data_IF_471577340651
#
_entry.id   IF_471577340651
#
_cell.length_a   1.000
_cell.length_b   1.000
_cell.length_c   1.000
_cell.angle_alpha   90.00
_cell.angle_beta   90.00
_cell.angle_gamma   90.00
#
_symmetry.space_group_name_H-M   'P 1'
#
loop_
_entity.id
_entity.type
_entity.pdbx_description
1 polymer ?
#
# COMPACT_ATOMS: atom_id res chain seq x y z
N UNK A 1 -11.89 -18.70 7.60
CA UNK A 1 -12.40 -17.21 7.70
C UNK A 1 -14.01 -17.10 7.72
N UNK A 2 -14.64 -15.90 8.77
CA UNK A 2 -15.70 -15.41 8.58
C UNK A 2 -16.22 -14.88 7.16
N UNK A 3 -17.74 -15.71 7.32
CA UNK A 3 -18.16 -15.30 6.25
C UNK A 3 -18.85 -13.65 6.28
N UNK A 4 -18.58 -13.70 4.86
CA UNK A 4 -19.13 -12.26 4.13
C UNK A 4 -20.29 -12.00 4.75
N UNK A 5 -21.59 -12.73 4.94
CA UNK A 5 -23.01 -11.97 5.51
C UNK A 5 -22.24 -11.43 7.07
N UNK A 6 -21.35 -12.63 8.20
CA UNK A 6 -21.17 -11.87 9.56
C UNK A 6 -20.76 -10.93 9.50
N UNK A 7 -19.24 -10.29 8.13
CA UNK A 7 -18.98 -9.54 7.91
C UNK A 7 -19.71 -7.81 8.10
N UNK A 8 -20.18 -8.58 7.05
CA UNK A 8 -21.26 -7.04 6.81
C UNK A 8 -22.19 -6.35 8.53
N UNK A 9 -22.55 -7.06 8.87
CA UNK A 9 -23.24 -7.61 10.35
C UNK A 9 -22.61 -6.59 11.33
N UNK A 10 -21.33 -7.04 11.51
CA UNK A 10 -20.16 -6.77 12.14
C UNK A 10 -19.94 -5.23 12.21
N UNK A 11 -19.69 -4.72 11.00
CA UNK A 11 -19.29 -3.54 10.12
C UNK A 11 -20.53 -2.66 10.08
N UNK A 12 -21.60 -2.87 10.35
CA UNK A 12 -23.41 -1.87 9.93
C UNK A 12 -23.71 -2.00 11.66
N UNK A 13 -23.00 -2.46 12.58
CA UNK A 13 -23.36 -2.59 13.83
C UNK A 13 -21.99 -1.47 14.27
N UNK A 14 -21.27 -1.56 14.15
CA UNK A 14 -20.19 -0.49 14.45
C UNK A 14 -20.45 0.97 13.56
N UNK A 15 -21.23 1.06 12.63
CA UNK A 15 -21.08 2.14 11.56
C UNK A 15 -22.61 3.07 12.72
N UNK A 16 -23.94 2.56 13.15
CA UNK A 16 -24.86 2.50 14.16
C UNK A 16 -24.16 3.20 15.36
N UNK A 17 -23.29 3.32 15.73
CA UNK A 17 -22.75 3.84 17.14
C UNK A 17 -22.46 5.35 16.52
N UNK A 18 -22.92 5.98 17.60
CA UNK A 18 -22.39 8.07 17.79
C UNK A 18 -20.86 8.13 17.70
N UNK A 19 -20.58 7.06 18.41
CA UNK A 19 -19.00 7.46 18.38
C UNK A 19 -18.24 7.01 16.72
N UNK A 20 -18.57 6.48 16.07
CA UNK A 20 -18.25 5.94 14.62
C UNK A 20 -18.93 7.23 13.62
N UNK A 21 -19.70 7.65 13.96
CA UNK A 21 -20.84 8.88 12.95
C UNK A 21 -19.52 10.22 13.41
N UNK A 22 -18.90 10.61 14.89
CA UNK A 22 -18.03 11.38 15.15
C UNK A 22 -16.70 10.95 13.73
N UNK A 23 -16.42 9.64 14.16
CA UNK A 23 -15.19 9.39 12.91
C UNK A 23 -15.03 10.05 11.44
N UNK A 24 -16.13 9.78 11.44
CA UNK A 24 -16.64 10.18 9.70
C UNK A 24 -16.84 11.31 9.62
N UNK A 25 -17.35 12.03 10.88
CA UNK A 25 -17.31 13.71 9.95
C UNK A 25 -16.10 14.14 10.66
N UNK A 26 -15.33 13.23 11.65
CA UNK A 26 -13.35 14.31 11.73
C UNK A 26 -12.62 13.44 9.93
N UNK A 27 -13.24 12.81 9.46
CA UNK A 27 -12.60 12.51 8.35
C UNK A 27 -12.89 13.23 7.46
N UNK A 28 -14.16 13.72 7.59
CA UNK A 28 -14.77 14.86 6.61
C UNK A 28 -13.76 16.10 6.62
N UNK A 29 -14.14 16.19 7.28
CA UNK A 29 -13.33 17.75 7.95
C UNK A 29 -12.32 17.56 7.52
N UNK A 30 -11.32 16.14 7.45
CA UNK A 30 -9.58 16.64 7.09
C UNK A 30 -9.69 16.11 5.67
N UNK A 31 -11.29 15.46 4.93
CA UNK A 31 -11.34 15.57 3.14
C UNK A 31 -10.79 16.62 2.87
N UNK A 32 -12.04 17.39 3.32
CA UNK A 32 -12.77 18.79 2.80
C UNK A 32 -11.19 19.60 3.18
N UNK A 33 -10.37 19.63 3.93
CA UNK A 33 -9.18 20.65 3.90
C UNK A 33 -8.42 19.73 2.43
N UNK A 34 -8.48 18.91 1.71
CA UNK A 34 -7.65 18.81 0.81
C UNK A 34 -8.20 19.43 -0.36
N UNK A 35 -9.84 19.50 -0.41
CA UNK A 35 -10.63 20.35 -1.48
C UNK A 35 -10.25 21.98 -1.32
N UNK A 36 -10.62 22.60 -0.05
CA UNK A 36 -9.87 23.83 -0.16
C UNK A 36 -9.10 24.71 -0.48
N UNK A 37 -7.65 23.50 -0.49
CA UNK A 37 -5.99 23.93 -0.98
C UNK A 37 -5.95 23.83 -2.29
N UNK A 38 -6.42 22.63 -3.03
CA UNK A 38 -6.68 22.42 -4.29
C UNK A 38 -7.00 23.41 -5.34
N UNK A 39 -7.21 24.52 -5.01
CA UNK A 39 -7.99 25.81 -5.47
C UNK A 39 -6.97 27.16 -5.24
N UNK A 40 -5.63 27.09 -3.98
CA UNK A 40 -4.56 27.45 -3.70
C UNK A 40 -3.61 27.06 -3.58
N UNK A 41 -2.50 27.96 -4.78
CA UNK A 41 -1.50 27.72 -5.41
C UNK A 41 -0.38 26.85 -4.16
N UNK A 42 -0.32 26.52 -2.95
CA UNK A 42 0.16 26.36 -2.30
C UNK A 42 0.74 24.88 -1.71
N UNK A 43 2.01 23.87 -2.39
CA UNK A 43 1.86 22.67 -1.63
C UNK A 43 2.46 22.57 -0.40
N UNK A 44 2.49 23.46 0.37
CA UNK A 44 2.71 23.32 1.96
C UNK A 44 0.79 23.17 2.55
N UNK A 45 -0.15 23.18 1.87
CA UNK A 45 -1.35 23.15 2.36
C UNK A 45 -1.80 21.05 1.80
N UNK A 46 -0.85 20.55 1.50
CA UNK A 46 -0.99 19.50 1.02
C UNK A 46 -0.38 18.64 2.72
N UNK A 47 1.04 19.18 2.73
CA UNK A 47 1.30 19.09 4.62
C UNK A 47 0.55 18.97 5.65
N UNK A 48 0.28 20.52 5.74
CA UNK A 48 -0.98 20.52 6.70
C UNK A 48 -2.19 19.00 6.46
N UNK A 49 -3.03 19.36 5.73
CA UNK A 49 -4.04 18.30 5.30
C UNK A 49 -4.06 16.88 5.67
N UNK A 50 -2.15 16.39 4.97
CA UNK A 50 -2.09 15.14 5.86
C UNK A 50 -1.70 14.89 6.99
N UNK A 51 -1.19 16.09 7.76
CA UNK A 51 -1.13 16.20 9.07
C UNK A 51 -2.30 15.72 9.56
N UNK A 52 -3.36 16.41 9.49
CA UNK A 52 -4.46 16.71 9.73
C UNK A 52 -5.22 15.84 9.78
N UNK A 53 -5.40 14.04 8.44
CA UNK A 53 -6.18 13.14 8.45
C UNK A 53 -4.95 12.49 9.56
N UNK A 54 -3.63 12.22 9.45
CA UNK A 54 -2.44 11.52 10.40
C UNK A 54 -3.15 11.47 11.48
N UNK A 55 -3.22 12.65 12.09
CA UNK A 55 -3.95 12.83 13.27
C UNK A 55 -5.28 12.45 14.01
N UNK A 56 -6.13 12.56 12.84
CA UNK A 56 -7.46 12.08 13.14
C UNK A 56 -7.56 10.24 12.81
N UNK A 57 -6.47 9.56 12.03
CA UNK A 57 -6.37 8.26 11.82
C UNK A 57 -5.39 7.87 13.45
N UNK A 58 -4.82 8.51 14.07
CA UNK A 58 -4.37 8.16 15.22
C UNK A 58 -5.04 7.97 16.34
N UNK A 59 -5.87 8.76 16.72
CA UNK A 59 -6.77 9.45 17.47
C UNK A 59 -7.88 8.34 17.53
N UNK A 60 -8.24 8.07 16.68
CA UNK A 60 -9.83 7.29 16.13
C UNK A 60 -9.28 5.56 15.69
N UNK A 61 -7.73 5.20 15.37
CA UNK A 61 -7.51 3.75 15.37
C UNK A 61 -7.65 3.44 17.37
N UNK A 62 -7.43 4.10 17.85
CA UNK A 62 -7.15 3.55 19.64
C UNK A 62 -8.80 2.26 19.36
N UNK A 63 -9.67 2.62 19.19
CA UNK A 63 -11.23 2.76 19.28
C UNK A 63 -11.84 1.90 17.68
N UNK A 64 -11.29 1.86 16.60
CA UNK A 64 -11.64 1.46 15.44
C UNK A 64 -10.64 1.03 14.93
N UNK A 65 -10.66 -0.10 14.25
CA UNK A 65 -10.31 -0.59 13.58
C UNK A 65 -10.22 -0.80 11.75
N UNK A 66 -11.70 0.08 11.25
CA UNK A 66 -11.99 0.36 9.92
C UNK A 66 -11.74 1.36 9.92
N UNK A 67 -11.79 1.80 8.52
CA UNK A 67 -11.47 3.16 8.11
C UNK A 67 -12.55 3.75 7.20
N UNK A 68 -13.12 4.92 7.81
CA UNK A 68 -14.62 5.28 7.10
C UNK A 68 -13.59 6.16 5.44
N UNK A 69 -14.40 5.98 4.57
CA UNK A 69 -14.31 6.73 3.34
C UNK A 69 -12.77 6.32 2.65
N UNK A 70 -12.49 5.09 2.79
CA UNK A 70 -11.14 4.71 2.29
C UNK A 70 -10.95 5.10 1.05
N UNK A 71 -12.07 4.57 -0.05
CA UNK A 71 -11.55 4.88 -1.68
C UNK A 71 -11.14 6.82 -1.44
N UNK A 72 -11.94 7.48 -0.87
CA UNK A 72 -11.92 9.24 -0.88
C UNK A 72 -10.57 9.86 -0.26
N UNK A 73 -9.95 9.12 0.97
CA UNK A 73 -8.66 8.97 1.59
C UNK A 73 -7.85 8.37 0.81
N UNK A 74 -7.77 7.30 0.07
CA UNK A 74 -6.74 6.85 -0.82
C UNK A 74 -6.10 7.71 -2.03
N UNK A 75 -7.89 8.19 -2.87
CA UNK A 75 -7.13 9.17 -4.06
C UNK A 75 -6.69 10.35 -4.10
N UNK A 76 -7.23 11.11 -2.32
CA UNK A 76 -6.03 12.11 -1.69
C UNK A 76 -4.25 11.45 -1.52
N UNK A 77 -4.34 10.90 -0.98
CA UNK A 77 -2.79 10.22 -0.92
C UNK A 77 -2.11 10.01 -2.20
N UNK A 78 -3.14 9.25 -3.03
CA UNK A 78 -2.91 9.55 -4.39
C UNK A 78 -1.80 10.77 -4.92
N UNK A 79 -2.84 11.49 -4.79
CA UNK A 79 -2.74 12.54 -5.35
C UNK A 79 -1.60 13.73 -4.74
N UNK A 80 -1.16 13.21 -3.65
CA UNK A 80 -0.42 13.91 -2.49
C UNK A 80 1.18 13.21 -2.67
N UNK A 81 1.16 11.92 -3.81
CA UNK A 81 2.35 11.88 -4.35
C UNK A 81 2.67 11.87 -5.66
N UNK A 82 2.22 13.01 -6.28
CA UNK A 82 2.47 13.50 -7.60
C UNK A 82 3.73 13.71 -8.16
N UNK A 83 4.07 13.75 -9.21
CA UNK A 83 5.57 13.72 -9.28
C UNK A 83 6.17 15.49 -9.14
N UNK A 84 5.27 16.92 -9.67
CA UNK A 84 5.36 17.93 -9.08
C UNK A 84 5.52 18.26 -7.96
N UNK A 85 5.09 17.34 -7.12
CA UNK A 85 4.85 17.90 -5.54
C UNK A 85 6.51 17.59 -4.65
N UNK A 86 6.74 18.43 -3.77
CA UNK A 86 8.46 18.15 -3.35
C UNK A 86 8.18 17.02 -2.33
N UNK A 87 9.53 16.59 -2.09
CA UNK A 87 9.82 15.42 -1.06
C UNK A 87 9.10 15.30 -0.47
N UNK A 88 9.26 16.25 0.23
CA UNK A 88 8.27 16.82 2.11
C UNK A 88 7.20 16.08 1.68
N UNK A 89 6.48 16.80 0.62
CA UNK A 89 4.88 16.46 0.22
C UNK A 89 4.78 14.84 0.48
N UNK A 90 5.90 14.11 -0.24
CA UNK A 90 5.41 12.86 -0.78
C UNK A 90 5.91 11.84 0.69
N UNK A 91 7.44 12.18 0.89
CA UNK A 91 7.58 11.05 2.66
C UNK A 91 6.36 12.04 3.68
N UNK A 92 5.69 12.62 3.86
CA UNK A 92 4.67 13.14 4.85
C UNK A 92 3.64 12.15 4.41
N UNK A 93 2.86 11.88 3.02
CA UNK A 93 1.74 11.15 2.66
C UNK A 93 2.57 9.77 2.88
N UNK A 94 3.64 9.44 2.97
CA UNK A 94 3.75 7.89 3.37
C UNK A 94 3.51 7.98 4.87
N UNK A 95 4.27 8.61 5.36
CA UNK A 95 3.90 8.72 6.91
C UNK A 95 1.73 8.07 7.37
N UNK A 96 1.19 8.48 6.43
CA UNK A 96 -0.26 8.70 6.52
C UNK A 96 -0.34 7.10 6.00
N UNK A 97 0.36 6.85 4.85
CA UNK A 97 -0.35 5.63 4.87
C UNK A 97 0.30 4.42 5.21
N UNK A 98 1.88 4.78 6.29
CA UNK A 98 1.97 3.40 7.03
C UNK A 98 1.44 3.57 8.38
N UNK A 99 0.41 4.62 8.85
CA UNK A 99 -0.21 4.96 9.71
C UNK A 99 -1.97 3.67 9.50
N UNK A 100 -2.33 4.01 8.11
CA UNK A 100 -3.46 3.19 7.56
C UNK A 100 -3.05 1.98 7.68
N UNK A 101 -1.63 1.35 7.23
CA UNK A 101 -1.65 -0.08 7.03
C UNK A 101 -1.59 -0.63 8.45
N UNK A 102 -0.94 -0.07 9.88
CA UNK A 102 -1.09 0.09 10.94
C UNK A 102 -2.42 -0.42 11.41
N UNK A 103 -3.62 0.43 10.81
CA UNK A 103 -4.64 0.30 10.82
C UNK A 103 -5.11 -1.04 10.86
N UNK A 104 -4.97 -1.26 9.09
CA UNK A 104 -5.67 -2.67 8.79
C UNK A 104 -4.76 -3.78 9.25
N UNK A 105 -3.36 -3.74 9.29
CA UNK A 105 -3.02 -5.16 10.39
C UNK A 105 -3.64 -5.86 11.14
N UNK A 106 -4.10 -4.25 11.97
CA UNK A 106 -4.74 -4.92 13.20
C UNK A 106 -6.49 -5.19 13.29
N UNK A 107 -6.62 -4.71 12.17
CA UNK A 107 -8.37 -5.02 11.83
C UNK A 107 -8.31 -6.69 12.02
N UNK A 108 -9.33 -7.64 12.60
CA UNK A 108 -9.87 -8.80 12.40
C UNK A 108 -10.23 -8.75 11.43
N UNK A 109 -11.28 -8.22 10.82
CA UNK A 109 -12.01 -8.29 9.36
C UNK A 109 -11.04 -7.17 8.39
N UNK A 110 -10.90 -7.85 7.27
CA UNK A 110 -9.96 -6.91 5.94
C UNK A 110 -11.06 -6.88 5.32
N UNK A 111 -10.81 -5.97 4.90
CA UNK A 111 -11.90 -5.74 3.62
C UNK A 111 -10.60 -5.55 2.22
N UNK A 112 -11.00 -6.44 1.43
CA UNK A 112 -9.53 -6.38 0.24
C UNK A 112 -9.90 -5.55 -1.34
N UNK A 113 -10.95 -4.92 -0.74
CA UNK A 113 -11.32 -3.49 -1.86
C UNK A 113 -10.11 -2.15 -1.43
N UNK A 114 -10.54 -2.00 0.10
CA UNK A 114 -10.22 -1.34 1.02
C UNK A 114 -8.25 -0.93 0.98
N UNK A 115 -7.95 -2.26 0.86
CA UNK A 115 -6.39 -2.72 0.57
C UNK A 115 -5.70 -2.12 -0.73
N UNK A 116 -6.80 -2.86 -1.72
CA UNK A 116 -6.51 -2.37 -2.70
C UNK A 116 -6.03 -0.96 -3.71
N UNK A 117 -7.06 -0.32 -3.14
CA UNK A 117 -6.89 1.08 -3.63
C UNK A 117 -6.07 1.56 -2.63
N UNK A 118 -5.45 1.58 -1.57
CA UNK A 118 -4.29 1.78 -0.69
C UNK A 118 -2.82 1.72 -1.80
N UNK A 119 -2.64 0.20 -1.85
CA UNK A 119 -1.50 -0.44 -2.74
C UNK A 119 -1.42 0.41 -4.12
N UNK A 120 -2.83 0.27 -4.58
CA UNK A 120 -2.20 0.78 -6.19
C UNK A 120 -2.19 2.47 -6.09
N UNK A 121 -2.56 3.30 -5.06
CA UNK A 121 -1.92 4.55 -5.44
C UNK A 121 -0.71 4.98 -4.94
N UNK A 122 0.73 3.55 -4.64
CA UNK A 122 1.88 3.97 -4.46
C UNK A 122 2.56 3.03 -5.50
N UNK A 123 2.12 3.05 -6.68
CA UNK A 123 2.92 2.45 -7.68
C UNK A 123 3.33 3.48 -8.51
N UNK A 124 2.58 4.43 -8.90
CA UNK A 124 2.81 5.74 -9.30
C UNK A 124 4.63 6.13 -9.14
N UNK A 125 4.14 6.06 -7.56
CA UNK A 125 5.60 6.62 -6.94
C UNK A 125 7.09 6.12 -7.31
N UNK A 126 6.85 4.53 -7.11
CA UNK A 126 7.91 3.85 -7.76
C UNK A 126 8.59 4.16 -8.82
N UNK A 127 7.77 4.57 -10.10
CA UNK A 127 8.41 5.02 -11.41
C UNK A 127 8.89 6.37 -11.57
N UNK A 128 8.41 7.00 -10.48
CA UNK A 128 8.70 8.56 -10.84
C UNK A 128 9.65 9.43 -9.44
N UNK A 129 9.68 9.38 -8.89
CA UNK A 129 10.34 9.58 -7.11
C UNK A 129 11.71 9.36 -6.85
N UNK A 130 12.12 10.41 -6.39
CA UNK A 130 13.83 10.26 -5.68
C UNK A 130 14.01 9.08 -4.78
N UNK A 131 15.50 8.41 -4.65
CA UNK A 131 16.20 7.79 -4.36
C UNK A 131 15.40 7.18 -2.31
N UNK A 132 15.43 8.47 -2.20
CA UNK A 132 14.70 8.50 -0.77
C UNK A 132 13.22 8.55 -0.35
N UNK A 133 12.71 8.66 -1.20
CA UNK A 133 10.84 8.17 -0.77
C UNK A 133 11.19 7.09 -1.59
N UNK A 134 11.59 6.38 -2.23
CA UNK A 134 12.15 4.68 -2.88
C UNK A 134 12.22 3.94 -1.90
N UNK A 135 13.31 4.50 -1.55
CA UNK A 135 14.00 3.79 0.06
C UNK A 135 12.39 3.79 1.42
N UNK A 136 12.18 4.75 1.44
CA UNK A 136 10.88 4.94 2.20
C UNK A 136 9.63 4.12 1.86
N UNK A 137 9.40 3.68 0.60
CA UNK A 137 8.35 3.00 0.13
C UNK A 137 8.66 1.74 0.01
N UNK A 138 10.09 0.78 -0.04
CA UNK A 138 10.54 -0.32 0.03
C UNK A 138 10.51 -0.61 1.26
N UNK A 139 10.56 0.21 2.30
CA UNK A 139 10.05 0.01 4.53
C UNK A 139 8.57 -0.09 3.91
N UNK A 140 7.99 0.61 3.30
CA UNK A 140 6.32 0.50 3.52
C UNK A 140 6.05 -0.87 2.76
N UNK A 141 6.47 -1.30 1.99
CA UNK A 141 5.83 -2.66 1.43
C UNK A 141 6.19 -3.97 2.27
N UNK A 142 7.59 -3.82 2.91
CA UNK A 142 7.97 -4.99 3.47
C UNK A 142 7.39 -5.12 5.00
N UNK A 143 7.65 -3.87 5.54
CA UNK A 143 7.02 -3.67 7.04
C UNK A 143 5.49 -3.92 7.16
N UNK A 144 4.65 -3.45 6.05
CA UNK A 144 3.05 -3.34 5.95
C UNK A 144 2.48 -4.10 4.82
N UNK A 145 3.12 -3.84 3.73
CA UNK A 145 1.98 -4.69 2.75
C UNK A 145 1.83 -6.10 2.53
N UNK A 146 3.71 -6.58 2.42
CA UNK A 146 3.42 -8.24 2.63
C UNK A 146 2.77 -8.61 3.67
N UNK A 147 2.93 -8.53 4.57
CA UNK A 147 1.72 -9.29 6.02
C UNK A 147 0.75 -9.17 5.41
N UNK A 148 0.32 -8.04 4.64
CA UNK A 148 -0.84 -7.85 4.53
C UNK A 148 -1.54 -8.58 3.80
N UNK A 149 -0.72 -8.84 2.68
CA UNK A 149 -0.92 -9.71 1.49
C UNK A 149 -1.27 -11.03 2.07
N UNK A 150 -0.23 -11.76 2.72
CA UNK A 150 -0.48 -12.53 3.84
C UNK A 150 -1.82 -13.30 4.46
N UNK A 151 -2.38 -12.58 4.36
CA UNK A 151 -3.94 -12.08 5.28
C UNK A 151 -5.11 -11.99 4.02
N UNK A 152 -4.54 -11.90 2.51
CA UNK A 152 -5.55 -11.74 1.77
C UNK A 152 -5.99 -12.48 0.94
N UNK A 153 -5.54 -13.42 0.83
CA UNK A 153 -5.59 -14.98 0.35
C UNK A 153 -6.34 -15.01 -1.14
N UNK A 154 -6.99 -14.44 -1.42
CA UNK A 154 -7.43 -14.19 -3.25
C UNK A 154 -7.12 -12.95 -3.76
N UNK A 155 -7.07 -11.84 -3.67
CA UNK A 155 -6.25 -10.52 -3.95
C UNK A 155 -5.50 -10.41 -4.05
N UNK A 156 -4.25 -10.99 -3.82
CA UNK A 156 -2.66 -10.96 -3.90
C UNK A 156 -2.29 -11.03 -5.18
N UNK A 157 -2.68 -11.83 -6.69
CA UNK A 157 -1.94 -11.75 -7.73
C UNK A 157 -2.37 -10.53 -8.90
N UNK A 158 -3.12 -9.83 -8.16
CA UNK A 158 -3.38 -8.24 -8.73
C UNK A 158 -2.14 -7.35 -8.10
N UNK A 159 -2.21 -7.57 -6.90
CA UNK A 159 -0.78 -6.73 -6.26
C UNK A 159 0.41 -6.87 -6.89
N UNK A 160 0.72 -8.23 -6.76
CA UNK A 160 2.26 -8.74 -7.20
C UNK A 160 2.33 -8.52 -8.83
N UNK A 161 1.13 -8.69 -9.48
CA UNK A 161 1.46 -8.17 -11.25
C UNK A 161 1.75 -7.09 -11.21
N UNK A 162 0.84 -6.03 -10.34
CA UNK A 162 1.36 -4.35 -10.54
C UNK A 162 2.42 -4.20 -10.19
N UNK A 163 2.52 -4.87 -9.02
CA UNK A 163 4.58 -4.14 -7.87
C UNK A 163 5.46 -4.39 -9.41
N UNK A 164 5.26 -5.50 -9.89
CA UNK A 164 5.97 -5.83 -10.89
C UNK A 164 5.78 -5.30 -12.33
N UNK A 165 5.20 -4.70 -12.71
CA UNK A 165 4.84 -3.97 -14.16
C UNK A 165 6.09 -2.49 -13.76
N UNK A 166 5.49 -2.20 -12.15
CA UNK A 166 5.52 -0.89 -11.77
C UNK A 166 7.40 -0.89 -11.48
N UNK A 167 7.88 -1.55 -10.71
CA UNK A 167 9.26 -1.64 -10.42
C UNK A 167 9.81 -1.80 -11.37
N UNK A 168 10.83 -0.82 -12.23
CA UNK A 168 11.83 -1.23 -13.05
C UNK A 168 13.05 -1.34 -11.79
N UNK A 169 13.67 -2.71 -12.53
CA UNK A 169 14.96 -3.42 -11.64
C UNK A 169 15.74 -2.51 -12.33
N UNK A 170 16.04 -1.45 -12.86
CA UNK A 170 17.06 -0.84 -13.53
C UNK A 170 17.60 -0.02 -12.68
N UNK A 171 16.94 0.86 -11.65
CA UNK A 171 16.71 2.44 -11.07
C UNK A 171 16.80 1.94 -9.63
N UNK A 172 16.44 0.66 -9.20
CA UNK A 172 16.21 0.29 -7.60
C UNK A 172 17.06 -1.14 -7.26
N UNK A 173 18.29 -0.75 -6.25
CA UNK A 173 18.29 -2.19 -5.41
C UNK A 173 16.70 -2.50 -4.85
N UNK A 174 15.96 -3.09 -5.30
CA UNK A 174 14.94 -4.03 -4.53
C UNK A 174 15.44 -5.30 -3.77
N UNK A 175 15.44 -4.99 -2.10
CA UNK A 175 15.47 -5.92 -1.59
C UNK A 175 15.69 -7.44 -1.69
N UNK A 176 16.63 -8.37 -1.68
CA UNK A 176 16.17 -9.99 -2.25
C UNK A 176 15.13 -10.26 -1.92
N UNK A 177 15.20 -10.37 -0.74
CA UNK A 177 13.80 -10.88 0.38
C UNK A 177 12.26 -10.38 -0.03
N UNK A 178 12.07 -9.46 -0.62
CA UNK A 178 11.10 -8.95 -1.41
C UNK A 178 10.30 -9.60 -2.99
N UNK A 179 11.86 -9.59 -3.70
CA UNK A 179 11.87 -10.10 -4.74
C UNK A 179 11.20 -11.54 -4.43
N UNK A 180 12.12 -12.34 -3.06
CA UNK A 180 11.91 -13.91 -2.85
C UNK A 180 10.30 -14.34 -2.66
N UNK A 181 9.83 -13.46 -1.76
CA UNK A 181 8.54 -13.34 -1.30
C UNK A 181 7.33 -13.23 -2.47
N UNK A 182 7.54 -12.67 -3.63
CA UNK A 182 6.86 -12.25 -4.77
C UNK A 182 7.03 -13.39 -5.59
N UNK A 183 7.99 -13.84 -5.72
CA UNK A 183 8.08 -15.37 -6.55
C UNK A 183 7.17 -16.56 -5.61
N UNK A 184 7.41 -16.50 -4.61
CA UNK A 184 7.15 -17.54 -4.09
C UNK A 184 5.59 -17.56 -3.74
N UNK A 185 4.69 -16.73 -3.56
CA UNK A 185 3.57 -16.60 -3.30
C UNK A 185 2.84 -15.88 -4.92
N UNK A 186 3.28 -15.91 -5.50
CA UNK A 186 3.17 -15.72 -7.40
C UNK A 186 2.39 -16.67 -7.69
N UNK A 187 0.54 -16.71 -7.81
CA UNK A 187 -0.01 -18.09 -8.18
C UNK A 187 -0.84 -17.78 -9.70
N UNK A 188 0.04 -16.74 -10.45
CA UNK A 188 -0.23 -16.36 -11.36
C UNK A 188 0.72 -16.85 -12.57
N UNK A 189 0.79 -17.93 -13.69
CA UNK A 189 1.92 -18.17 -14.19
C UNK A 189 2.58 -17.00 -15.09
N UNK A 190 1.88 -16.37 -15.42
CA UNK A 190 1.98 -14.63 -16.11
C UNK A 190 2.90 -13.89 -15.92
N UNK A 191 2.83 -13.56 -14.57
CA UNK A 191 3.35 -12.97 -13.56
C UNK A 191 4.43 -13.53 -13.41
N UNK A 192 4.74 -14.39 -13.09
CA UNK A 192 5.34 -15.30 -12.54
C UNK A 192 6.67 -15.55 -13.68
N UNK A 193 6.15 -15.25 -14.58
CA UNK A 193 7.13 -15.56 -16.12
C UNK A 193 7.59 -13.76 -16.53
N UNK A 194 6.75 -12.97 -16.29
CA UNK A 194 7.09 -11.46 -16.46
C UNK A 194 8.19 -11.30 -15.22
N UNK A 195 8.52 -11.81 -14.05
CA UNK A 195 8.66 -12.02 -13.05
C UNK A 195 10.16 -12.00 -13.31
N UNK A 196 10.49 -13.67 -14.01
CA UNK A 196 11.67 -13.86 -14.18
C UNK A 196 12.37 -13.24 -15.16
N UNK A 197 11.55 -12.86 -16.00
CA UNK A 197 11.77 -12.40 -17.13
C UNK A 197 12.91 -10.96 -16.58
N UNK A 198 12.34 -10.27 -16.00
CA UNK A 198 12.86 -8.89 -15.41
C UNK A 198 13.83 -9.29 -14.09
N UNK A 199 13.50 -10.04 -13.43
CA UNK A 199 15.37 -10.73 -12.65
C UNK A 199 15.82 -11.53 -13.19
N UNK A 200 15.33 -12.17 -14.53
CA UNK A 200 16.95 -12.58 -15.24
C UNK A 200 17.91 -10.97 -15.91
N UNK A 201 17.43 -9.90 -15.73
CA UNK A 201 18.08 -9.10 -16.39
C UNK A 201 18.78 -8.49 -15.54
N UNK A 202 18.36 -9.06 -13.93
CA UNK A 202 19.62 -7.97 -12.80
C UNK A 202 20.09 -9.31 -12.36
N UNK A 203 20.07 -10.53 -12.21
CA UNK A 203 20.85 -11.38 -11.81
C UNK A 203 22.10 -11.73 -13.27
N UNK A 204 22.00 -12.11 -14.02
CA UNK A 204 22.55 -12.02 -15.44
C UNK A 204 24.44 -10.98 -14.91
N UNK A 205 24.18 -10.00 -14.43
CA UNK A 205 25.06 -9.63 -14.10
C UNK A 205 25.99 -10.05 -12.30
N UNK A 206 25.13 -10.81 -11.72
CA UNK A 206 25.28 -11.82 -10.25
C UNK A 206 25.23 -13.04 -10.09
N UNK A 207 26.14 -13.83 -10.17
CA UNK A 207 26.57 -15.10 -10.49
C UNK A 207 25.48 -15.78 -8.87
N UNK A 208 25.80 -15.52 -7.79
CA UNK A 208 25.36 -16.14 -6.21
C UNK A 208 24.07 -15.95 -6.62
N UNK A 209 23.14 -14.90 -6.95
CA UNK A 209 21.84 -14.82 -6.77
C UNK A 209 20.90 -15.43 -8.04
N UNK A 210 21.66 -15.46 -9.26
CA UNK A 210 21.10 -16.00 -9.84
C UNK A 210 20.84 -17.93 -9.37
N UNK A 211 21.90 -17.95 -8.89
CA UNK A 211 21.66 -19.77 -8.41
C UNK A 211 20.68 -19.54 -7.27
N UNK A 212 20.75 -18.53 -6.63
CA UNK A 212 19.13 -18.44 -5.21
C UNK A 212 17.99 -18.73 -6.09
N UNK A 213 18.10 -17.67 -7.27
CA UNK A 213 16.89 -17.27 -8.20
C UNK A 213 16.53 -18.72 -8.63
N UNK A 214 17.41 -19.58 -9.64
CA UNK A 214 16.88 -21.07 -10.14
C UNK A 214 16.62 -22.13 -8.94
N UNK A 215 17.28 -22.47 -8.02
CA UNK A 215 16.57 -22.91 -6.31
C UNK A 215 15.13 -22.71 -6.41
N UNK A 216 15.14 -21.38 -5.80
CA UNK A 216 13.43 -20.93 -5.86
C UNK A 216 12.21 -21.48 -6.96
N UNK A 217 12.79 -21.21 -7.89
CA UNK A 217 11.76 -21.34 -9.40
C UNK A 217 11.56 -22.90 -9.52
N UNK A 218 12.53 -23.74 -9.08
CA UNK A 218 12.59 -25.33 -9.02
C UNK A 218 11.88 -25.64 -7.59
N UNK A 219 11.96 -24.68 -6.26
CA UNK A 219 10.86 -24.73 -5.01
C UNK A 219 9.51 -24.84 -5.79
N UNK A 220 8.99 -23.99 -6.14
CA UNK A 220 8.28 -23.22 -6.27
C UNK A 220 7.23 -24.05 -7.81
N UNK A 221 7.72 -24.80 -9.12
CA UNK A 221 7.54 -25.54 -9.77
C UNK A 221 6.92 -27.05 -9.25
N UNK A 222 8.29 -27.61 -8.04
CA UNK A 222 7.57 -28.85 -7.54
C UNK A 222 6.47 -28.88 -6.70
N UNK A 223 5.79 -27.73 -5.65
CA UNK A 223 4.73 -27.92 -4.90
C UNK A 223 3.52 -27.28 -5.53
#
# INVERSE_FOLDING_TARGET
MPDISYRKDVISLLQSSKRYQIYVRDIDKALYSFECFEKSIGWANFIISLTKMQRVLVIRSKNFSVIPKSGQIARRLSNSLHPSLPVGVHLKALEVYKQIFTILQRAEILESEDIYYYIMGLFPVMEHCGTRVNAELLVVFEKFILPLCDKLKPSTPLIESKFLSTVRYQDFSIPEHIVYYMIKNCSNLEVYEKLIQTCKYFFVNNTICLSKLIRLIIIHLKN
#
